data_IF_877600851765
#
_entry.id   IF_877600851765
#
_cell.length_a   1.000
_cell.length_b   1.000
_cell.length_c   1.000
_cell.angle_alpha   90.00
_cell.angle_beta   90.00
_cell.angle_gamma   90.00
#
_symmetry.space_group_name_H-M   'P 1'
#
loop_
_entity.id
_entity.type
_entity.pdbx_description
1 polymer ?
#
# COMPACT_ATOMS: atom_id res chain seq x y z
N UNK A 1 -2.69 -26.17 -50.16
CA UNK A 1 -1.66 -25.13 -50.58
C UNK A 1 -1.83 -23.82 -50.43
N UNK A 2 -2.59 -23.44 -51.17
CA UNK A 2 -2.97 -22.11 -51.09
C UNK A 2 -3.54 -21.33 -49.99
N UNK A 3 -4.30 -22.05 -49.52
CA UNK A 3 -5.03 -21.69 -48.27
C UNK A 3 -4.10 -21.61 -47.42
N UNK A 4 -3.00 -22.49 -47.18
CA UNK A 4 -1.94 -22.60 -46.26
C UNK A 4 -0.83 -21.67 -45.85
N UNK A 5 -0.81 -20.90 -47.41
CA UNK A 5 0.17 -19.78 -48.02
C UNK A 5 -0.70 -18.91 -47.08
N UNK A 6 -1.89 -18.71 -47.54
CA UNK A 6 -3.13 -17.66 -47.27
C UNK A 6 -2.99 -16.83 -45.77
N UNK A 7 -3.32 -18.29 -44.87
CA UNK A 7 -3.06 -18.32 -43.62
C UNK A 7 -1.96 -18.17 -42.88
N UNK A 8 -0.57 -18.09 -43.56
CA UNK A 8 0.34 -17.78 -43.17
C UNK A 8 0.93 -16.51 -43.52
N UNK A 9 -0.24 -15.53 -43.77
CA UNK A 9 0.23 -14.44 -44.85
C UNK A 9 1.60 -14.90 -45.57
N UNK A 10 1.81 -15.86 -46.29
CA UNK A 10 2.69 -16.10 -47.26
C UNK A 10 2.25 -15.85 -49.02
N UNK A 11 2.97 -14.99 -49.67
CA UNK A 11 2.62 -14.44 -51.08
C UNK A 11 2.44 -15.44 -51.64
N UNK A 12 1.05 -15.61 -52.44
CA UNK A 12 0.30 -16.57 -53.47
C UNK A 12 1.48 -16.65 -54.73
N UNK A 13 2.18 -15.97 -54.62
CA UNK A 13 2.82 -15.78 -56.08
C UNK A 13 4.21 -17.03 -56.20
N UNK A 14 4.84 -17.05 -54.45
CA UNK A 14 5.65 -18.37 -54.74
C UNK A 14 5.64 -19.66 -54.70
N UNK A 15 4.05 -19.66 -54.85
CA UNK A 15 3.79 -20.85 -55.18
C UNK A 15 3.15 -21.68 -56.66
N UNK A 16 3.07 -20.15 -57.08
CA UNK A 16 3.04 -20.16 -58.54
C UNK A 16 3.63 -20.34 -59.63
N UNK A 17 5.06 -19.81 -59.38
CA UNK A 17 5.91 -19.87 -60.05
C UNK A 17 6.97 -20.83 -59.50
N UNK A 18 7.25 -21.82 -60.86
CA UNK A 18 8.08 -22.63 -60.30
C UNK A 18 9.41 -22.60 -60.28
N UNK A 19 10.27 -21.42 -60.43
CA UNK A 19 11.52 -20.83 -60.21
C UNK A 19 11.33 -19.95 -58.88
N UNK A 20 10.50 -19.70 -58.20
CA UNK A 20 10.61 -19.60 -56.39
C UNK A 20 10.16 -20.42 -55.98
N UNK A 21 9.76 -21.96 -56.23
CA UNK A 21 9.57 -23.01 -55.01
C UNK A 21 10.74 -23.34 -54.05
N UNK A 22 11.65 -22.72 -54.01
CA UNK A 22 12.87 -22.77 -53.31
C UNK A 22 12.62 -21.42 -52.14
N UNK A 23 12.28 -20.89 -52.56
CA UNK A 23 12.01 -19.58 -51.44
C UNK A 23 10.74 -19.64 -50.79
N UNK A 24 9.67 -20.43 -51.60
CA UNK A 24 8.81 -20.38 -51.30
C UNK A 24 8.98 -21.59 -50.03
N UNK A 25 9.68 -22.70 -49.74
CA UNK A 25 10.44 -23.65 -48.50
C UNK A 25 10.68 -22.59 -47.59
N UNK A 26 11.62 -21.87 -48.08
CA UNK A 26 12.31 -21.26 -47.26
C UNK A 26 11.87 -20.40 -46.70
N UNK A 27 10.76 -19.42 -46.90
CA UNK A 27 9.67 -18.46 -46.30
C UNK A 27 9.09 -19.34 -45.20
N UNK A 28 8.30 -20.49 -45.93
CA UNK A 28 7.23 -21.17 -44.89
C UNK A 28 8.65 -21.62 -43.79
N UNK A 29 9.30 -22.18 -44.10
CA UNK A 29 10.42 -22.71 -42.96
C UNK A 29 10.67 -21.67 -41.77
N UNK A 30 10.81 -20.46 -42.23
CA UNK A 30 10.99 -19.30 -41.29
C UNK A 30 9.85 -19.14 -40.64
N UNK A 31 8.68 -18.89 -40.95
CA UNK A 31 7.33 -18.74 -40.54
C UNK A 31 7.28 -19.67 -39.28
N UNK A 32 7.66 -20.81 -40.07
CA UNK A 32 6.71 -22.18 -38.82
C UNK A 32 7.69 -22.04 -37.77
N UNK A 33 8.95 -21.83 -37.81
CA UNK A 33 10.03 -22.03 -36.82
C UNK A 33 9.19 -21.01 -35.54
N UNK A 34 9.50 -19.60 -36.13
CA UNK A 34 8.50 -18.42 -34.93
C UNK A 34 7.29 -18.75 -34.55
N UNK A 35 6.47 -19.22 -35.14
CA UNK A 35 4.88 -19.64 -34.94
C UNK A 35 5.22 -20.62 -34.05
N UNK A 36 5.88 -21.36 -33.97
CA UNK A 36 5.77 -22.97 -33.34
C UNK A 36 6.68 -22.49 -32.12
N UNK A 37 7.38 -22.06 -31.83
CA UNK A 37 8.66 -21.20 -30.82
C UNK A 37 7.21 -20.40 -29.67
N UNK A 38 6.69 -19.52 -30.34
CA UNK A 38 5.23 -18.56 -30.06
C UNK A 38 4.19 -19.65 -29.36
N UNK A 39 4.31 -20.29 -30.29
CA UNK A 39 2.35 -21.08 -30.16
C UNK A 39 3.20 -22.10 -28.74
N UNK A 40 3.79 -22.70 -28.52
CA UNK A 40 4.31 -23.46 -27.26
C UNK A 40 4.23 -22.58 -26.14
N UNK A 41 4.91 -21.25 -26.19
CA UNK A 41 5.47 -20.92 -25.01
C UNK A 41 3.97 -20.15 -24.81
N UNK A 42 2.84 -19.93 -25.73
CA UNK A 42 1.46 -19.73 -24.98
C UNK A 42 0.93 -21.05 -24.69
N UNK A 43 1.03 -22.07 -25.16
CA UNK A 43 0.66 -23.25 -24.86
C UNK A 43 0.74 -23.63 -23.15
N UNK A 44 2.19 -23.18 -22.87
CA UNK A 44 2.83 -23.25 -21.30
C UNK A 44 2.47 -22.67 -20.50
N UNK A 45 2.15 -21.15 -21.03
CA UNK A 45 1.44 -19.86 -20.37
C UNK A 45 -0.06 -20.04 -19.80
N UNK A 46 -0.84 -21.07 -20.72
CA UNK A 46 -2.13 -21.48 -20.57
C UNK A 46 -2.27 -22.59 -19.92
N UNK A 47 -1.40 -23.05 -19.28
CA UNK A 47 -1.81 -24.02 -18.21
C UNK A 47 -1.99 -23.38 -16.91
N UNK A 48 -1.16 -23.08 -16.50
CA UNK A 48 -1.02 -21.59 -15.20
C UNK A 48 -2.55 -20.76 -15.13
N UNK A 49 -2.88 -20.41 -16.66
CA UNK A 49 -4.06 -19.41 -16.70
C UNK A 49 -3.85 -18.29 -17.05
N UNK A 50 -4.52 -17.36 -17.99
CA UNK A 50 -4.11 -15.73 -17.78
C UNK A 50 -4.88 -15.21 -16.68
N UNK A 51 -4.04 -14.53 -15.51
CA UNK A 51 -4.71 -14.14 -14.49
C UNK A 51 -4.34 -12.98 -14.82
N UNK A 52 -5.70 -11.89 -13.98
CA UNK A 52 -5.54 -10.31 -13.47
C UNK A 52 -6.05 -9.71 -12.22
N UNK A 53 -5.58 -9.35 -11.97
CA UNK A 53 -6.30 -8.51 -10.27
C UNK A 53 -6.99 -10.19 -9.59
N UNK A 54 -5.94 -11.17 -9.40
CA UNK A 54 -6.77 -12.74 -8.80
C UNK A 54 -7.72 -13.18 -9.29
N UNK A 55 -8.29 -13.14 -10.63
CA UNK A 55 -9.41 -13.96 -11.31
C UNK A 55 -8.69 -14.32 -12.66
N UNK A 56 -9.18 -15.22 -12.76
CA UNK A 56 -8.97 -15.20 -14.11
C UNK A 56 -9.94 -14.93 -15.51
N UNK A 57 -8.66 -14.32 -16.64
CA UNK A 57 -9.02 -13.10 -17.78
C UNK A 57 -10.19 -14.48 -18.92
N UNK A 58 -9.33 -15.38 -19.31
CA UNK A 58 -10.33 -16.10 -19.87
C UNK A 58 -11.12 -17.70 -19.06
N UNK A 59 -12.35 -17.60 -19.34
CA UNK A 59 -12.93 -18.39 -18.70
C UNK A 59 -12.47 -20.09 -18.52
N UNK A 60 -12.85 -20.99 -17.90
CA UNK A 60 -12.36 -22.52 -18.01
C UNK A 60 -12.71 -23.14 -19.07
N UNK A 61 -13.82 -22.98 -19.90
CA UNK A 61 -14.43 -23.61 -20.82
C UNK A 61 -13.35 -22.48 -22.37
N UNK A 62 -13.54 -21.68 -22.46
CA UNK A 62 -12.49 -20.76 -23.54
C UNK A 62 -11.20 -21.06 -23.14
N UNK A 63 -10.56 -21.71 -22.07
CA UNK A 63 -9.15 -21.19 -21.65
C UNK A 63 -8.61 -22.97 -22.95
N UNK A 64 -9.83 -23.80 -22.00
CA UNK A 64 -9.75 -25.38 -22.74
C UNK A 64 -9.82 -25.17 -24.11
N UNK A 65 -10.88 -24.65 -24.75
CA UNK A 65 -11.10 -24.45 -26.28
C UNK A 65 -9.61 -23.25 -26.90
N UNK A 66 -9.17 -22.58 -26.55
CA UNK A 66 -8.14 -21.85 -26.87
C UNK A 66 -6.66 -22.84 -26.82
N UNK A 67 -7.03 -23.78 -26.11
CA UNK A 67 -5.50 -24.74 -25.77
C UNK A 67 -6.21 -25.97 -26.84
N UNK A 68 -7.04 -26.44 -26.94
CA UNK A 68 -7.56 -27.64 -28.07
C UNK A 68 -6.93 -26.90 -29.94
N UNK A 69 -7.16 -25.59 -29.99
CA UNK A 69 -6.94 -24.79 -31.19
C UNK A 69 -5.60 -24.73 -31.27
N UNK A 70 -4.88 -24.26 -30.14
CA UNK A 70 -3.65 -23.93 -30.85
C UNK A 70 -2.60 -25.39 -30.50
N UNK A 71 -3.21 -26.59 -29.98
CA UNK A 71 -2.62 -27.72 -30.10
C UNK A 71 -2.85 -28.29 -31.44
N UNK A 72 -3.43 -28.13 -32.09
CA UNK A 72 -4.34 -28.22 -33.32
C UNK A 72 -3.05 -27.51 -34.51
N UNK A 73 -2.90 -26.09 -34.27
CA UNK A 73 -1.91 -25.49 -34.83
C UNK A 73 -0.17 -25.97 -34.51
N UNK A 74 -0.27 -26.02 -33.66
CA UNK A 74 1.16 -26.52 -33.26
C UNK A 74 1.60 -27.95 -33.73
N UNK A 75 0.53 -29.18 -33.95
CA UNK A 75 0.90 -29.68 -34.92
C UNK A 75 0.36 -29.73 -36.15
N UNK A 76 0.06 -28.69 -36.77
CA UNK A 76 0.19 -28.23 -38.51
C UNK A 76 1.49 -27.75 -38.70
N UNK A 77 2.05 -26.64 -37.37
CA UNK A 77 3.43 -26.34 -37.77
C UNK A 77 4.65 -27.35 -37.46
N UNK A 78 4.67 -28.54 -36.66
CA UNK A 78 5.31 -29.32 -37.11
C UNK A 78 5.35 -30.50 -38.06
N UNK A 79 3.92 -30.80 -38.51
CA UNK A 79 4.08 -31.49 -39.85
C UNK A 79 4.60 -30.61 -40.81
N UNK A 80 5.08 -28.73 -40.83
CA UNK A 80 5.59 -28.26 -41.67
C UNK A 80 7.05 -28.15 -41.53
N UNK A 81 7.73 -28.14 -40.32
CA UNK A 81 8.91 -28.21 -40.19
C UNK A 81 9.77 -29.47 -40.90
N UNK A 82 9.15 -30.41 -41.32
CA UNK A 82 9.39 -31.88 -42.00
C UNK A 82 9.54 -31.43 -43.54
N UNK A 83 9.10 -30.11 -44.13
CA UNK A 83 8.92 -29.81 -45.19
C UNK A 83 9.81 -29.66 -45.33
N UNK A 84 11.26 -29.82 -46.20
CA UNK A 84 12.33 -29.06 -46.75
C UNK A 84 12.74 -29.58 -48.17
N UNK A 85 11.63 -29.48 -48.84
CA UNK A 85 12.18 -29.58 -50.54
C UNK A 85 10.42 -29.46 -51.06
N UNK A 86 10.92 -28.88 -52.13
CA UNK A 86 8.93 -28.38 -53.06
C UNK A 86 8.50 -30.11 -53.26
N UNK A 87 9.52 -31.35 -53.21
CA UNK A 87 8.35 -32.57 -53.46
C UNK A 87 7.80 -32.46 -51.98
N UNK A 88 8.35 -32.54 -51.08
CA UNK A 88 7.41 -32.43 -49.86
C UNK A 88 6.39 -31.61 -49.61
N UNK A 89 6.31 -30.60 -50.24
CA UNK A 89 5.15 -29.61 -50.29
C UNK A 89 4.04 -30.15 -51.35
N UNK A 90 4.09 -31.22 -52.12
CA UNK A 90 3.24 -31.59 -53.02
C UNK A 90 2.62 -33.00 -52.47
N UNK A 91 3.35 -33.32 -51.07
CA UNK A 91 2.56 -34.70 -50.38
C UNK A 91 2.28 -34.19 -48.88
N UNK A 92 2.14 -33.24 -49.09
CA UNK A 92 1.09 -32.61 -47.65
C UNK A 92 0.23 -33.31 -47.19
N UNK A 93 0.28 -33.91 -46.02
CA UNK A 93 -0.79 -34.51 -45.43
C UNK A 93 -1.70 -34.17 -44.85
N UNK A 94 -2.44 -33.02 -45.06
CA UNK A 94 -3.33 -32.61 -44.78
C UNK A 94 -4.55 -31.85 -45.81
N UNK A 95 -5.59 -31.68 -45.57
CA UNK A 95 -6.80 -31.06 -46.71
C UNK A 95 -7.24 -30.09 -46.42
N UNK A 96 -7.48 -29.59 -47.26
CA UNK A 96 -7.96 -27.57 -47.60
C UNK A 96 -8.92 -27.86 -46.27
N UNK A 97 -9.97 -28.48 -45.94
CA UNK A 97 -10.97 -28.35 -44.39
C UNK A 97 -9.89 -28.47 -43.22
N UNK A 98 -8.64 -29.60 -43.12
CA UNK A 98 -8.33 -29.80 -41.80
C UNK A 98 -7.41 -28.51 -41.86
N UNK A 99 -6.76 -27.84 -42.52
CA UNK A 99 -5.95 -26.69 -42.95
C UNK A 99 -7.02 -25.46 -42.41
N UNK A 100 -7.67 -25.45 -42.70
CA UNK A 100 -8.74 -24.21 -42.51
C UNK A 100 -8.34 -23.93 -40.66
N UNK A 101 -9.72 -25.26 -40.51
CA UNK A 101 -9.70 -25.60 -38.64
C UNK A 101 -8.41 -25.30 -38.08
N UNK A 102 -7.26 -26.36 -38.79
CA UNK A 102 -5.77 -25.72 -37.79
C UNK A 102 -5.34 -24.47 -37.82
N UNK A 103 -5.38 -24.05 -38.72
CA UNK A 103 -5.78 -22.05 -38.87
C UNK A 103 -5.89 -21.18 -38.19
N UNK A 104 -7.36 -22.05 -37.22
CA UNK A 104 -8.12 -21.00 -36.24
C UNK A 104 -7.34 -20.89 -34.79
N UNK A 105 -6.21 -21.75 -34.77
CA UNK A 105 -5.50 -21.33 -33.67
C UNK A 105 -4.44 -20.41 -33.66
N UNK A 106 -3.66 -20.23 -35.01
CA UNK A 106 -3.12 -18.94 -35.57
C UNK A 106 -4.10 -17.40 -35.04
N UNK A 107 -5.14 -17.44 -34.93
CA UNK A 107 -5.91 -16.59 -34.78
C UNK A 107 -5.79 -16.36 -32.87
N UNK A 108 -5.71 -17.65 -32.53
CA UNK A 108 -5.82 -17.53 -31.31
C UNK A 108 -4.82 -16.89 -30.24
N UNK A 109 -3.35 -17.23 -31.39
CA UNK A 109 -2.63 -16.88 -30.49
C UNK A 109 -2.42 -15.18 -30.91
N UNK A 110 -2.53 -15.00 -32.05
CA UNK A 110 -2.12 -13.52 -32.01
C UNK A 110 -3.27 -12.44 -30.85
N UNK A 111 -4.50 -13.74 -30.65
CA UNK A 111 -5.50 -12.89 -29.67
C UNK A 111 -4.52 -12.20 -28.33
N UNK A 112 -4.30 -13.52 -27.77
CA UNK A 112 -3.94 -14.16 -26.61
C UNK A 112 -2.77 -13.07 -26.61
N UNK A 113 -1.65 -12.94 -27.36
CA UNK A 113 -0.08 -11.90 -27.31
C UNK A 113 -1.16 -10.26 -27.61
N UNK A 114 -1.99 -9.90 -28.37
CA UNK A 114 -2.78 -8.42 -27.56
C UNK A 114 -3.28 -8.39 -26.79
N UNK A 115 -4.27 -9.72 -26.07
CA UNK A 115 -4.66 -9.80 -24.48
C UNK A 115 -3.65 -9.48 -23.50
N UNK A 116 -2.63 -10.63 -23.69
CA UNK A 116 -1.35 -10.22 -22.74
C UNK A 116 -0.94 -9.53 -22.93
N UNK A 117 -0.20 -8.50 -23.68
CA UNK A 117 -0.16 -6.93 -23.71
C UNK A 117 -0.54 -6.29 -23.66
N UNK A 118 -1.97 -6.11 -23.71
CA UNK A 118 -2.95 -5.01 -22.73
C UNK A 118 -3.01 -5.33 -21.09
N UNK A 119 -2.98 -6.41 -20.85
CA UNK A 119 -3.04 -6.68 -19.24
C UNK A 119 -1.53 -6.50 -18.91
N UNK A 120 -0.47 -6.48 -19.68
CA UNK A 120 0.97 -6.15 -19.13
C UNK A 120 1.16 -4.21 -19.06
N UNK A 121 0.09 -3.92 -19.76
CA UNK A 121 0.25 -2.04 -19.58
C UNK A 121 -0.85 -1.67 -18.65
N UNK A 122 -1.19 -2.11 -17.98
CA UNK A 122 -2.17 -1.98 -16.44
C UNK A 122 -1.80 -2.95 -15.18
N UNK A 123 -0.28 -3.47 -15.15
CA UNK A 123 0.51 -4.04 -14.42
C UNK A 123 0.43 -2.96 -13.12
N UNK A 124 1.55 -2.00 -13.57
CA UNK A 124 1.83 -0.67 -12.52
C UNK A 124 0.97 -0.11 -11.89
N UNK A 125 -0.15 -0.36 -12.19
CA UNK A 125 -1.48 0.51 -11.82
C UNK A 125 -1.88 -0.47 -10.44
N UNK A 126 -1.86 -1.41 -11.13
CA UNK A 126 -2.27 -2.95 -10.54
C UNK A 126 -1.55 -3.00 -8.81
N UNK A 127 -0.17 -3.03 -8.99
CA UNK A 127 0.94 -2.85 -8.19
C UNK A 127 0.68 -2.49 -7.05
N UNK A 128 0.42 -0.61 -7.37
CA UNK A 128 0.02 0.10 -6.57
C UNK A 128 -1.13 -0.60 -5.19
N UNK A 129 -2.40 -0.54 -6.38
CA UNK A 129 -3.53 -1.39 -5.39
C UNK A 129 -3.16 -2.50 -4.68
N UNK A 130 -2.40 -3.46 -5.16
CA UNK A 130 -1.94 -4.51 -4.57
C UNK A 130 -1.14 -4.19 -3.31
N UNK A 131 -0.16 -3.11 -3.27
CA UNK A 131 0.67 -2.76 -2.11
C UNK A 131 -0.46 -2.10 -1.06
N UNK A 132 -1.46 -1.06 -1.66
CA UNK A 132 -2.51 -0.34 -0.67
C UNK A 132 -3.51 -1.71 0.04
N UNK A 133 -4.52 -2.16 -0.83
CA UNK A 133 -4.67 -3.61 -0.08
C UNK A 133 -3.84 -3.97 1.16
N UNK A 134 -2.55 -4.22 1.02
CA UNK A 134 -2.16 -4.68 2.50
C UNK A 134 -1.40 -3.60 3.33
N UNK A 135 -1.86 -2.19 3.49
CA UNK A 135 -1.42 -1.30 3.87
C UNK A 135 -2.32 -1.03 4.66
N UNK A 136 -4.04 -0.63 3.92
CA UNK A 136 -4.95 0.02 4.80
C UNK A 136 -5.60 -1.38 5.98
N UNK A 137 -6.11 -1.16 6.92
CA UNK A 137 -6.93 -1.50 7.77
C UNK A 137 -7.72 -2.11 7.02
N UNK A 138 -8.05 -3.47 7.94
CA UNK A 138 -9.66 -4.47 7.55
C UNK A 138 -11.24 -3.36 7.16
N UNK A 139 -11.23 -2.68 8.46
CA UNK A 139 -12.41 -1.70 8.07
C UNK A 139 -12.46 -0.47 7.48
N UNK A 140 -12.25 0.03 6.57
CA UNK A 140 -11.95 1.59 5.65
C UNK A 140 -13.02 1.00 4.71
N UNK A 141 -13.90 1.85 4.27
CA UNK A 141 -14.95 1.86 2.94
C UNK A 141 -14.35 1.74 2.01
N UNK A 142 -12.80 2.04 1.74
CA UNK A 142 -11.95 1.93 0.19
C UNK A 142 -11.62 0.58 -0.10
N UNK A 143 -11.77 -0.46 1.26
CA UNK A 143 -11.73 -1.69 0.46
C UNK A 143 -13.15 -2.50 -0.09
N UNK A 144 -13.83 -2.16 0.14
CA UNK A 144 -15.51 -2.11 -0.80
C UNK A 144 -15.63 -1.46 -1.66
N UNK A 145 -14.79 -0.41 -1.76
CA UNK A 145 -14.90 0.40 -3.26
C UNK A 145 -13.95 -0.42 -4.20
N UNK A 146 -12.65 -1.20 -3.83
CA UNK A 146 -11.80 -2.07 -4.36
C UNK A 146 -12.64 -3.28 -4.49
N UNK A 147 -13.39 -4.00 -3.96
CA UNK A 147 -13.89 -5.06 -4.25
C UNK A 147 -15.12 -4.99 -5.23
N UNK A 148 -16.15 -3.89 -5.27
CA UNK A 148 -17.15 -3.04 -6.43
C UNK A 148 -15.96 -3.22 -8.02
N UNK A 149 -14.92 -2.77 -7.51
CA UNK A 149 -14.04 -2.35 -8.90
C UNK A 149 -13.55 -3.45 -9.70
N UNK A 150 -13.02 -4.40 -8.89
CA UNK A 150 -12.41 -5.58 -9.27
C UNK A 150 -13.27 -6.54 -9.63
N UNK A 151 -14.71 -6.20 -9.21
CA UNK A 151 -15.73 -7.08 -9.63
C UNK A 151 -16.61 -6.86 -11.18
N UNK A 152 -16.56 -5.44 -11.23
CA UNK A 152 -16.88 -4.43 -12.76
C UNK A 152 -15.72 -5.00 -13.62
N UNK A 153 -14.68 -4.79 -13.01
CA UNK A 153 -13.37 -4.91 -14.43
C UNK A 153 -13.31 -6.40 -14.57
N UNK A 154 -13.91 -7.71 -13.54
CA UNK A 154 -13.92 -8.90 -13.93
C UNK A 154 -14.78 -9.39 -15.06
N UNK A 155 -16.03 -8.61 -14.86
CA UNK A 155 -16.76 -8.44 -16.16
C UNK A 155 -16.77 -8.34 -17.53
N UNK A 156 -15.89 -7.26 -17.16
CA UNK A 156 -15.41 -6.55 -18.83
C UNK A 156 -14.25 -7.43 -19.44
N UNK A 157 -13.45 -8.19 -18.77
CA UNK A 157 -12.31 -8.65 -19.16
C UNK A 157 -12.31 -10.24 -19.26
N UNK A 158 -13.23 -10.66 -19.02
CA UNK A 158 -14.06 -12.11 -18.90
C UNK A 158 -15.31 -12.01 -20.32
N UNK A 159 -15.84 -10.95 -20.78
CA UNK A 159 -16.14 -10.47 -22.12
C UNK A 159 -15.57 -10.74 -23.56
N UNK A 160 -15.61 -11.67 -24.30
CA UNK A 160 -14.64 -11.87 -25.55
C UNK A 160 -14.76 -10.76 -26.47
N UNK A 161 -16.10 -10.02 -26.23
CA UNK A 161 -16.57 -8.86 -27.47
C UNK A 161 -15.96 -7.95 -26.65
N UNK A 162 -16.04 -7.50 -25.54
CA UNK A 162 -15.39 -6.39 -25.15
C UNK A 162 -13.47 -5.91 -24.48
N UNK A 163 -13.21 -7.40 -24.15
CA UNK A 163 -11.79 -7.06 -23.14
C UNK A 163 -10.67 -6.72 -23.96
N UNK A 164 -10.77 -6.92 -25.76
CA UNK A 164 -9.43 -6.00 -26.37
C UNK A 164 -10.35 -5.24 -27.01
N UNK A 165 -11.37 -4.39 -26.39
CA UNK A 165 -11.36 -3.14 -26.92
C UNK A 165 -10.87 -2.04 -26.72
N UNK A 166 -10.40 -1.09 -27.43
CA UNK A 166 -9.28 0.27 -26.70
C UNK A 166 -10.14 0.79 -26.01
N UNK A 167 -11.52 1.12 -25.78
CA UNK A 167 -12.19 2.12 -24.63
C UNK A 167 -12.14 1.24 -23.49
N UNK A 168 -12.46 -0.70 -23.15
CA UNK A 168 -12.52 -1.33 -22.10
C UNK A 168 -10.94 -1.06 -21.44
N UNK A 169 -10.14 -1.63 -22.45
CA UNK A 169 -8.68 -0.93 -21.41
C UNK A 169 -8.40 0.25 -20.89
N UNK A 170 -8.68 1.28 -21.90
CA UNK A 170 -8.75 2.42 -21.30
C UNK A 170 -10.15 3.05 -19.98
N UNK A 171 -10.66 2.39 -19.64
CA UNK A 171 -11.78 2.25 -18.50
C UNK A 171 -11.20 1.68 -17.48
N UNK A 172 -10.39 -0.02 -17.69
CA UNK A 172 -9.86 -0.29 -16.85
C UNK A 172 -8.79 0.23 -15.64
N UNK A 173 -7.87 0.74 -17.12
CA UNK A 173 -7.18 1.91 -16.70
C UNK A 173 -7.64 3.29 -15.07
N UNK A 174 -8.58 3.92 -16.08
CA UNK A 174 -8.72 4.85 -15.47
C UNK A 174 -9.75 4.76 -14.16
N UNK A 175 -10.19 3.31 -13.84
CA UNK A 175 -10.86 3.33 -12.56
C UNK A 175 -9.37 2.33 -11.45
N UNK A 176 -8.42 2.21 -11.85
CA UNK A 176 -6.66 1.31 -11.45
C UNK A 176 -6.89 2.70 -10.60
N UNK A 177 -6.61 4.01 -11.83
CA UNK A 177 -5.88 5.43 -11.28
C UNK A 177 -7.13 5.85 -10.04
N UNK A 178 -8.30 6.03 -10.64
CA UNK A 178 -9.30 6.39 -9.55
C UNK A 178 -9.19 5.83 -8.44
N UNK A 179 -9.17 4.69 -8.35
CA UNK A 179 -9.07 3.67 -6.95
C UNK A 179 -7.77 3.66 -6.19
N UNK A 180 -6.69 4.32 -7.02
CA UNK A 180 -5.51 4.75 -6.36
C UNK A 180 -5.20 5.94 -5.80
N UNK A 181 -6.14 7.02 -6.54
CA UNK A 181 -6.26 7.85 -5.76
C UNK A 181 -6.92 8.34 -4.29
N UNK A 182 -8.31 7.27 -4.54
CA UNK A 182 -8.98 6.96 -2.75
C UNK A 182 -8.03 6.50 -2.27
N UNK A 183 -7.45 5.13 -2.59
CA UNK A 183 -6.41 5.08 -1.82
C UNK A 183 -5.83 6.25 -1.11
N UNK A 184 -4.94 6.97 -1.69
CA UNK A 184 -4.05 7.89 -1.13
C UNK A 184 -4.88 8.93 -0.23
N UNK A 185 -5.94 9.18 -0.19
CA UNK A 185 -7.10 10.14 0.44
C UNK A 185 -7.40 9.71 1.79
N UNK A 186 -7.89 8.00 1.55
CA UNK A 186 -7.98 7.02 2.99
C UNK A 186 -6.59 7.07 3.73
N UNK A 187 -5.26 6.48 3.07
CA UNK A 187 -4.17 6.68 3.66
C UNK A 187 -3.80 7.81 4.51
N UNK A 188 -4.11 9.26 3.87
CA UNK A 188 -3.45 10.51 4.55
C UNK A 188 -4.79 11.00 5.54
N UNK A 189 -6.13 10.50 5.00
CA UNK A 189 -6.79 11.12 6.75
C UNK A 189 -6.38 10.22 7.88
N UNK A 190 -6.37 8.68 7.40
CA UNK A 190 -5.30 8.14 8.70
C UNK A 190 -4.47 8.25 9.33
N UNK A 191 -2.99 8.72 8.34
CA UNK A 191 -1.89 9.18 8.82
C UNK A 191 -2.20 10.84 9.75
N UNK A 192 -3.05 12.02 9.15
CA UNK A 192 -3.37 12.83 9.35
C UNK A 192 -4.09 12.67 11.02
N UNK A 193 -4.84 11.56 11.38
CA UNK A 193 -5.11 11.34 12.17
C UNK A 193 -4.06 11.46 13.54
N UNK A 194 -2.87 10.66 12.99
CA UNK A 194 -1.85 9.69 14.32
C UNK A 194 -1.04 10.88 13.50
N UNK A 195 -0.33 11.78 13.08
CA UNK A 195 0.60 12.25 13.11
C UNK A 195 0.50 13.78 13.97
N UNK A 196 1.11 14.52 14.17
CA UNK A 196 1.14 15.88 14.69
C UNK A 196 1.45 16.71 13.66
N UNK A 197 0.99 17.39 12.86
CA UNK A 197 1.33 18.49 11.92
C UNK A 197 2.23 19.68 12.47
N UNK A 198 3.11 20.63 12.00
CA UNK A 198 3.27 21.94 12.55
C UNK A 198 3.05 22.50 13.98
N UNK A 199 1.55 23.25 13.32
CA UNK A 199 1.02 23.78 14.96
C UNK A 199 0.64 22.80 15.49
N UNK A 200 0.37 21.79 15.85
CA UNK A 200 0.69 20.66 17.16
C UNK A 200 1.38 20.37 17.51
N UNK A 201 2.77 20.14 16.84
CA UNK A 201 4.25 20.07 17.65
C UNK A 201 4.29 21.24 18.64
N UNK A 202 4.39 22.71 17.85
CA UNK A 202 5.16 23.82 18.80
C UNK A 202 3.49 23.49 19.78
N UNK A 203 2.56 23.36 19.89
CA UNK A 203 1.10 22.87 20.96
C UNK A 203 2.13 21.77 22.23
N UNK A 204 2.45 21.13 22.11
CA UNK A 204 3.26 19.55 22.41
C UNK A 204 4.54 20.35 22.76
N UNK A 205 5.29 21.10 22.31
CA UNK A 205 6.24 21.72 22.45
C UNK A 205 6.53 22.77 23.86
N UNK A 206 5.38 23.13 23.55
CA UNK A 206 5.10 24.53 24.19
C UNK A 206 4.94 23.95 26.00
N UNK A 207 3.80 23.02 25.80
CA UNK A 207 3.82 21.86 27.24
C UNK A 207 4.65 21.25 27.54
N UNK A 208 5.87 20.78 26.72
CA UNK A 208 7.18 20.38 27.46
C UNK A 208 8.19 21.02 27.79
N UNK A 209 7.98 22.58 27.79
CA UNK A 209 8.97 23.73 27.74
C UNK A 209 7.68 24.45 28.93
N UNK A 210 6.95 24.12 29.25
CA UNK A 210 6.46 24.98 30.27
C UNK A 210 7.00 25.03 31.45
N UNK A 211 7.36 25.98 32.18
CA UNK A 211 8.41 25.77 33.67
C UNK A 211 7.43 25.25 34.79
N UNK A 212 6.18 24.85 34.63
CA UNK A 212 5.09 24.24 35.50
C UNK A 212 5.68 22.75 35.38
N UNK A 213 5.67 22.19 34.22
CA UNK A 213 6.39 20.81 33.65
C UNK A 213 8.24 21.11 34.74
N UNK A 214 8.74 21.92 34.52
CA UNK A 214 9.86 21.41 35.29
C UNK A 214 9.83 21.41 37.01
N UNK A 215 8.61 22.13 37.43
CA UNK A 215 8.63 22.01 38.84
C UNK A 215 7.86 20.62 38.89
N UNK A 216 7.18 20.31 38.45
CA UNK A 216 6.36 18.55 38.50
C UNK A 216 7.48 18.10 38.84
N UNK A 217 8.41 17.66 37.95
CA UNK A 217 9.43 16.80 38.19
C UNK A 217 10.17 16.45 39.36
N UNK A 218 10.32 18.49 39.54
CA UNK A 218 10.98 18.18 40.78
C UNK A 218 10.63 17.93 41.71
N UNK A 219 9.40 17.87 42.53
CA UNK A 219 8.21 17.51 42.94
C UNK A 219 8.15 16.31 43.03
N UNK A 220 8.40 14.97 41.74
CA UNK A 220 7.97 14.03 41.44
C UNK A 220 9.22 13.29 42.52
N UNK A 221 10.05 14.00 43.22
CA UNK A 221 11.17 14.07 44.21
C UNK A 221 10.69 13.25 45.39
N UNK A 222 9.45 13.72 45.74
CA UNK A 222 8.56 14.06 47.31
C UNK A 222 8.28 12.81 47.42
N UNK A 223 8.46 11.85 48.39
CA UNK A 223 7.90 10.41 48.90
C UNK A 223 6.32 10.75 48.58
N UNK A 224 5.66 11.82 49.36
CA UNK A 224 4.55 11.86 49.56
C UNK A 224 3.24 12.11 48.16
N UNK A 225 4.13 12.99 47.29
CA UNK A 225 3.73 12.92 45.98
C UNK A 225 3.57 11.79 44.40
N UNK A 226 2.73 11.22 43.99
CA UNK A 226 2.35 10.39 43.07
C UNK A 226 2.99 10.28 41.95
N UNK A 227 4.70 9.81 41.65
CA UNK A 227 5.45 9.95 40.74
C UNK A 227 4.49 9.27 39.35
N UNK A 228 3.93 8.58 39.75
CA UNK A 228 2.70 7.49 38.66
C UNK A 228 1.89 8.26 37.81
N UNK A 229 1.44 9.52 38.81
CA UNK A 229 0.17 10.58 38.06
C UNK A 229 1.11 11.36 36.88
N UNK A 230 2.22 11.95 36.90
CA UNK A 230 3.33 12.43 36.11
C UNK A 230 3.81 11.97 35.13
N UNK A 231 3.75 10.93 35.15
CA UNK A 231 4.08 9.85 34.41
C UNK A 231 3.08 8.84 33.03
N UNK A 232 1.91 8.84 34.01
CA UNK A 232 0.48 8.80 32.89
C UNK A 232 0.48 10.14 32.03
N UNK A 233 0.46 11.31 32.57
CA UNK A 233 0.66 12.63 31.57
C UNK A 233 1.63 12.64 31.13
N UNK A 234 2.70 12.46 31.05
CA UNK A 234 4.07 12.33 30.21
C UNK A 234 3.88 11.54 28.87
N UNK A 235 3.31 10.06 29.59
CA UNK A 235 3.80 8.91 28.58
C UNK A 235 2.85 9.26 26.86
N UNK A 236 1.64 9.29 27.13
CA UNK A 236 0.96 9.81 25.96
C UNK A 236 1.79 10.52 24.96
N UNK A 237 2.44 12.10 25.88
CA UNK A 237 2.82 12.84 24.80
C UNK A 237 4.27 12.79 24.38
N UNK A 238 4.87 11.50 24.98
CA UNK A 238 6.04 11.11 24.10
C UNK A 238 5.83 10.28 23.05
N UNK A 239 4.90 9.66 23.53
CA UNK A 239 4.32 8.63 21.98
C UNK A 239 3.80 9.32 20.55
N UNK A 240 3.04 10.58 21.02
CA UNK A 240 2.61 11.28 19.91
C UNK A 240 4.40 11.72 18.60
N UNK A 241 3.70 11.12 17.87
CA UNK A 241 4.63 10.91 16.69
C UNK A 241 4.32 12.48 15.71
N UNK A 242 5.87 13.34 15.09
CA UNK A 242 5.44 14.21 14.13
C UNK A 242 5.59 13.94 12.73
N UNK A 243 5.17 13.97 12.00
CA UNK A 243 5.42 13.48 10.42
C UNK A 243 4.63 14.84 9.72
N UNK A 244 5.72 15.69 8.89
CA UNK A 244 5.37 16.93 8.28
C UNK A 244 5.42 16.79 6.70
N UNK A 245 5.73 15.40 6.41
CA UNK A 245 6.15 15.11 4.62
C UNK A 245 5.31 14.68 4.27
N UNK A 246 4.40 13.99 4.43
CA UNK A 246 3.66 13.30 4.05
C UNK A 246 2.36 14.12 3.20
N UNK A 247 2.73 13.93 1.71
CA UNK A 247 1.79 14.65 0.93
C UNK A 247 1.54 13.68 -0.42
N UNK A 248 0.08 13.90 -1.30
CA UNK A 248 -0.10 13.10 -2.55
C UNK A 248 0.75 12.60 -3.37
N UNK A 249 1.52 13.53 -3.46
CA UNK A 249 2.55 13.43 -4.48
C UNK A 249 3.38 12.12 -4.21
N UNK A 250 4.13 12.05 -3.05
CA UNK A 250 5.00 11.47 -2.04
C UNK A 250 4.09 9.46 -2.45
N UNK A 251 2.83 9.71 -1.96
CA UNK A 251 2.03 8.61 -2.18
C UNK A 251 1.47 8.07 -3.61
N UNK A 252 1.52 8.90 -4.45
CA UNK A 252 1.23 8.66 -6.07
C UNK A 252 2.25 7.29 -6.22
N UNK A 253 3.55 7.12 -5.78
CA UNK A 253 4.26 6.17 -5.93
C UNK A 253 4.77 5.38 -5.44
N UNK A 254 3.96 5.85 -4.04
CA UNK A 254 4.58 4.39 -2.88
C UNK A 254 3.31 4.07 -2.42
N UNK A 255 3.16 3.32 -1.07
CA UNK A 255 1.71 2.72 -0.75
C UNK A 255 1.73 3.50 0.64
N UNK A 256 3.35 3.64 0.99
CA UNK A 256 3.50 4.11 2.62
C UNK A 256 4.23 5.32 2.56
N UNK A 257 4.28 6.52 3.78
CA UNK A 257 4.91 7.33 3.87
C UNK A 257 6.40 7.60 4.07
N UNK A 258 7.56 7.96 3.48
CA UNK A 258 8.60 7.59 3.88
C UNK A 258 9.24 7.98 4.91
N UNK A 259 8.37 9.01 5.17
CA UNK A 259 9.24 10.22 6.12
C UNK A 259 8.64 9.54 7.69
N UNK A 260 7.72 8.74 8.14
CA UNK A 260 7.81 8.28 9.68
C UNK A 260 7.36 6.92 9.33
N UNK A 261 7.07 5.95 8.03
CA UNK A 261 7.27 4.69 8.47
C UNK A 261 5.74 4.61 8.86
N UNK A 262 4.73 5.04 8.26
CA UNK A 262 3.11 4.79 8.91
C UNK A 262 2.83 3.71 8.63
N UNK A 263 2.46 2.50 9.47
CA UNK A 263 1.52 1.52 8.84
C UNK A 263 0.11 1.19 9.12
N UNK A 264 -1.09 1.91 8.81
CA UNK A 264 -2.25 1.90 9.46
C UNK A 264 -2.94 0.91 9.74
N UNK A 265 -2.70 -0.72 9.22
CA UNK A 265 -2.62 -1.64 9.89
C UNK A 265 -2.16 -1.94 11.15
N UNK A 266 -0.84 -1.10 11.84
CA UNK A 266 -0.19 -1.25 13.18
C UNK A 266 -0.99 -1.00 14.25
N UNK A 267 -1.75 -0.07 13.82
CA UNK A 267 -2.51 0.64 14.86
C UNK A 267 -4.16 0.05 15.22
N UNK A 268 -4.46 -1.01 14.07
CA UNK A 268 -5.34 -1.54 14.77
C UNK A 268 -6.28 -1.39 14.66
N UNK A 269 -7.35 -0.58 15.70
CA UNK A 269 -8.50 0.32 15.69
C UNK A 269 -7.58 1.44 15.62
N UNK A 270 -8.95 2.25 14.95
CA UNK A 270 -8.78 4.10 14.71
C UNK A 270 -8.84 4.36 16.52
N UNK A 271 -7.45 4.51 16.87
CA UNK A 271 -7.37 5.21 18.54
C UNK A 271 -8.10 6.73 18.39
N UNK A 272 -7.97 7.11 19.41
CA UNK A 272 -8.09 8.72 19.74
C UNK A 272 -7.02 9.20 19.20
N UNK A 273 -7.44 10.51 17.92
CA UNK A 273 -6.71 11.17 17.32
C UNK A 273 -5.27 11.92 17.83
N UNK A 274 -3.96 11.66 17.17
CA UNK A 274 -3.32 12.50 17.81
C UNK A 274 -3.41 13.93 18.67
N UNK A 275 -4.43 14.57 17.62
CA UNK A 275 -4.66 16.29 18.40
C UNK A 275 -5.70 16.16 19.52
N UNK A 276 -6.60 14.73 19.30
CA UNK A 276 -7.34 14.74 20.42
C UNK A 276 -5.99 14.17 21.98
N UNK A 277 -6.04 13.27 21.65
CA UNK A 277 -4.66 13.33 22.79
C UNK A 277 -3.70 14.49 23.07
N UNK A 278 -2.92 15.56 22.30
CA UNK A 278 -2.52 16.50 22.65
C UNK A 278 -3.78 17.36 23.46
N UNK A 279 -4.97 17.66 23.03
CA UNK A 279 -5.87 18.29 23.55
C UNK A 279 -5.87 17.84 25.64
N UNK A 280 -6.38 16.46 24.80
CA UNK A 280 -6.52 16.00 26.81
C UNK A 280 -5.28 16.40 27.70
N UNK A 281 -4.11 16.35 26.87
CA UNK A 281 -2.96 16.46 27.57
C UNK A 281 -2.60 17.80 28.27
N UNK A 282 -3.26 18.26 27.38
CA UNK A 282 -3.19 20.65 27.50
C UNK A 282 -4.45 20.28 28.56
N UNK A 283 -5.45 19.75 28.50
CA UNK A 283 -6.47 19.62 29.84
C UNK A 283 -5.99 19.69 31.05
N UNK A 284 -5.59 17.87 31.21
CA UNK A 284 -4.87 17.19 32.27
C UNK A 284 -3.58 17.88 32.88
N UNK A 285 -3.02 18.85 32.11
CA UNK A 285 -1.58 19.33 32.56
C UNK A 285 -2.03 20.15 33.66
N UNK A 286 -3.00 21.15 33.34
CA UNK A 286 -3.28 22.12 34.98
C UNK A 286 -4.09 21.36 36.41
N UNK A 287 -4.72 20.62 35.55
CA UNK A 287 -5.36 19.63 36.53
C UNK A 287 -4.66 19.15 37.33
N UNK A 288 -3.50 18.71 37.48
CA UNK A 288 -2.13 17.97 37.72
C UNK A 288 -1.79 18.76 38.21
N UNK A 289 -0.88 19.84 37.77
CA UNK A 289 -0.52 21.00 38.78
C UNK A 289 -1.40 21.66 39.72
N UNK A 290 -2.99 22.27 39.73
CA UNK A 290 -3.51 22.33 40.66
C UNK A 290 -3.35 21.34 41.62
N UNK A 291 -3.50 20.01 41.33
CA UNK A 291 -3.56 19.43 42.53
C UNK A 291 -2.59 19.39 43.21
N UNK A 292 -1.18 19.13 42.64
CA UNK A 292 -0.12 18.60 43.40
C UNK A 292 0.02 19.65 43.95
N UNK A 293 0.27 20.75 43.58
CA UNK A 293 0.37 22.32 44.65
C UNK A 293 -0.59 22.19 45.65
N UNK A 294 -2.24 22.18 45.78
CA UNK A 294 -2.93 21.82 46.87
C UNK A 294 -2.25 20.65 47.66
N UNK A 295 -1.80 19.47 47.02
CA UNK A 295 -1.75 18.36 48.21
C UNK A 295 -0.14 18.69 48.85
N UNK A 296 0.91 19.37 48.06
CA UNK A 296 1.92 19.78 48.94
C UNK A 296 1.61 20.92 49.59
N UNK A 297 0.75 21.65 49.68
CA UNK A 297 0.32 22.93 50.32
C UNK A 297 -0.12 22.20 51.54
N UNK A 298 -1.10 21.05 52.00
CA UNK A 298 -1.81 20.95 52.37
C UNK A 298 -0.90 19.77 53.46
N UNK A 299 0.14 19.06 52.98
CA UNK A 299 0.65 18.31 53.52
C UNK A 299 1.67 18.93 54.12
N UNK A 300 2.23 20.40 53.88
CA UNK A 300 3.40 20.86 54.96
C UNK A 300 2.67 21.98 55.88
N UNK A 301 1.40 21.89 55.54
CA UNK A 301 0.53 22.57 56.39
C UNK A 301 -0.02 21.62 58.13
N UNK A 302 0.40 20.42 58.11
CA UNK A 302 -0.09 19.55 58.46
C UNK A 302 0.92 19.34 60.45
N UNK A 303 0.49 19.79 61.35
CA UNK A 303 1.40 19.52 62.80
C UNK A 303 2.41 19.18 62.96
N UNK A 304 2.80 17.93 61.97
CA UNK A 304 4.02 17.17 62.16
C UNK A 304 4.96 18.27 61.70
N UNK A 305 4.77 18.05 60.09
CA UNK A 305 5.04 19.03 59.15
C UNK A 305 5.78 20.60 59.97
N UNK A 306 4.96 21.02 60.36
CA UNK A 306 5.10 22.42 61.02
C UNK A 306 6.11 22.61 62.13
N UNK A 307 5.75 21.28 62.88
CA UNK A 307 7.50 21.06 63.91
C UNK A 307 8.60 20.68 63.62
N UNK A 308 8.38 19.90 62.19
CA UNK A 308 9.80 19.42 61.50
C UNK A 308 9.85 21.05 61.03
N UNK A 309 9.58 21.38 60.49
CA UNK A 309 10.01 22.88 59.74
C UNK A 309 10.60 24.36 60.88
N UNK A 310 10.07 24.34 61.92
CA UNK A 310 11.15 24.71 63.19
C UNK A 310 12.59 23.95 63.27
N UNK A 311 12.93 22.51 62.87
CA UNK A 311 14.40 21.98 62.96
C UNK A 311 14.93 22.63 61.92
N UNK A 312 14.75 22.81 60.65
CA UNK A 312 14.93 23.68 59.77
C UNK A 312 16.13 24.76 59.98
N UNK A 313 17.34 24.98 59.12
CA UNK A 313 18.01 26.32 59.24
C UNK A 313 17.14 27.45 58.61
N UNK A 314 17.55 28.44 58.84
CA UNK A 314 16.59 29.57 58.64
C UNK A 314 16.66 29.76 57.27
N UNK A 315 17.40 29.73 56.38
CA UNK A 315 17.74 30.05 54.94
C UNK A 315 16.99 28.91 53.96
N UNK A 316 16.37 27.31 54.98
CA UNK A 316 15.83 26.33 53.98
C UNK A 316 14.13 26.52 54.54
N UNK A 317 13.93 26.91 55.89
CA UNK A 317 12.70 27.49 56.40
C UNK A 317 12.44 28.30 55.75
N UNK A 318 12.77 30.07 55.60
CA UNK A 318 11.89 30.41 54.86
C UNK A 318 11.30 30.59 53.28
N UNK A 319 12.12 29.69 51.99
CA UNK A 319 11.45 29.27 50.99
C UNK A 319 9.89 28.62 51.11
N UNK A 320 9.76 27.84 52.55
CA UNK A 320 9.16 26.64 52.54
C UNK A 320 7.55 27.15 52.82
N UNK A 321 7.93 28.58 54.36
CA UNK A 321 6.98 29.08 54.62
C UNK A 321 6.03 30.32 53.69
N UNK A 322 7.28 30.98 53.06
CA UNK A 322 6.87 31.77 51.76
C UNK A 322 5.94 30.93 50.69
N UNK A 323 6.45 29.92 50.28
CA UNK A 323 5.22 28.83 49.76
C UNK A 323 3.72 28.51 50.27
N UNK A 324 4.08 28.43 51.50
CA UNK A 324 2.80 27.59 52.52
C UNK A 324 1.92 29.05 52.04
N UNK A 325 2.42 30.13 52.64
CA UNK A 325 1.55 31.74 52.42
C UNK A 325 0.89 32.39 51.43
N UNK A 326 1.78 31.45 50.09
CA UNK A 326 1.51 32.52 48.93
C UNK A 326 0.59 31.23 48.07
N UNK A 327 0.81 29.67 48.19
CA UNK A 327 0.49 28.88 47.45
C UNK A 327 1.18 28.90 46.11
N UNK A 328 1.87 29.38 45.73
CA UNK A 328 2.70 30.16 44.65
C UNK A 328 3.93 29.28 44.58
N UNK A 329 4.26 28.15 43.89
CA UNK A 329 5.84 27.59 43.37
C UNK A 329 6.87 28.58 42.57
N UNK A 330 8.18 29.06 43.26
CA UNK A 330 8.93 29.56 42.29
C UNK A 330 9.46 29.20 41.09
N UNK A 331 9.26 30.02 40.24
CA UNK A 331 9.81 29.34 38.95
C UNK A 331 10.74 28.61 38.24
N UNK A 332 12.01 28.42 39.56
CA UNK A 332 13.37 27.25 39.64
C UNK A 332 12.46 27.07 41.02
N UNK A 333 12.52 25.21 40.97
CA UNK A 333 12.40 24.83 42.38
C UNK A 333 14.27 24.05 42.51
N UNK A 334 14.81 24.70 43.10
CA UNK A 334 15.91 24.35 43.79
C UNK A 334 16.03 22.83 44.15
N UNK A 335 17.37 22.28 44.28
CA UNK A 335 17.20 20.76 44.88
C UNK A 335 17.14 21.12 46.41
N UNK A 336 17.69 22.08 47.18
CA UNK A 336 17.89 22.73 48.40
C UNK A 336 16.58 22.58 49.03
N UNK A 337 15.90 23.30 48.01
CA UNK A 337 14.34 23.19 48.23
C UNK A 337 13.37 22.18 48.20
N UNK A 338 13.26 21.38 47.15
CA UNK A 338 12.69 20.51 47.73
C UNK A 338 13.13 19.41 48.48
N UNK A 339 14.70 19.57 49.17
CA UNK A 339 14.69 18.71 50.12
C UNK A 339 14.20 19.38 51.52
N UNK A 340 14.27 20.48 51.81
CA UNK A 340 13.71 21.48 52.85
C UNK A 340 12.38 20.74 52.62
N UNK A 341 11.74 20.42 51.46
CA UNK A 341 9.90 19.94 51.33
C UNK A 341 9.93 19.08 51.77
N UNK A 342 11.02 18.03 51.41
CA UNK A 342 10.63 16.71 52.17
C UNK A 342 11.20 16.39 53.31
N UNK A 343 12.15 17.13 54.22
CA UNK A 343 12.63 17.10 55.68
C UNK A 343 11.52 17.87 56.71
N UNK A 344 10.86 18.63 55.85
CA UNK A 344 10.06 19.01 56.55
C UNK A 344 8.49 18.27 56.65
#
# INVERSE_FOLDING_TARGET
MRTLFAGLNLPDRLIRETDQHELAVQSLANIVVQELDRTVQVLDRLRDGLQFWHFPVLRDEESRCWREELEGYRDLLQSLERIRTPGHLRTFAYTEAQVKQMLKGRGILYEYERLQRALESLRPQLELITLGENTLPQNVSWREEVHEVRSEQQQRLQDPAQRLQPHTIALVKGALENLHSSYVEAYLLLHNAERLNPSQDARKQRLIRDPRHAQLRALAALDFLPESELERWEQPLRELVVCMGCTTADLQKRSVCHHCNFHPRSVGQIGQPALDRLEQAERDFGLLYDRWVANLCQELKKETALANLDALTEAQRRPVQSFIASGELPEKLSRELVEAMQDA
#
